data_IF_799399786487
#
_entry.id   IF_799399786487
#
_cell.length_a   1.000
_cell.length_b   1.000
_cell.length_c   1.000
_cell.angle_alpha   90.00
_cell.angle_beta   90.00
_cell.angle_gamma   90.00
#
_symmetry.space_group_name_H-M   'P 1'
#
loop_
_entity.id
_entity.type
_entity.pdbx_description
1 polymer ?
#
# COMPACT_ATOMS: atom_id res chain seq x y z
N UNK A 1 45.49 19.96 25.20
CA UNK A 1 44.33 18.98 25.65
C UNK A 1 43.16 19.41 24.33
N UNK A 2 43.19 19.03 23.12
CA UNK A 2 42.54 19.03 22.34
C UNK A 2 41.17 17.65 22.25
N UNK A 3 40.22 17.91 22.58
CA UNK A 3 39.07 17.01 22.75
C UNK A 3 38.45 16.98 21.37
N UNK A 4 38.86 16.27 20.79
CA UNK A 4 38.07 15.39 19.16
C UNK A 4 37.21 14.88 19.87
N UNK A 5 35.51 15.90 19.37
CA UNK A 5 34.53 15.41 19.59
C UNK A 5 33.95 14.41 18.33
N UNK A 6 33.85 12.85 19.03
CA UNK A 6 33.80 12.28 17.72
C UNK A 6 31.99 12.25 17.38
N UNK A 7 31.44 12.79 16.12
CA UNK A 7 30.31 12.94 15.99
C UNK A 7 29.81 11.69 15.36
N UNK A 8 28.98 10.69 16.51
CA UNK A 8 28.85 9.41 15.89
C UNK A 8 26.81 9.29 15.07
N UNK A 9 27.28 9.49 14.10
CA UNK A 9 26.32 9.56 12.64
C UNK A 9 25.45 8.27 13.03
N UNK A 10 24.67 7.73 13.87
CA UNK A 10 23.80 6.81 13.72
C UNK A 10 23.33 7.03 12.74
N UNK A 11 23.16 5.85 11.57
CA UNK A 11 22.10 6.01 10.28
C UNK A 11 21.29 4.98 10.75
N UNK A 12 19.73 5.79 11.24
CA UNK A 12 19.17 5.14 11.90
C UNK A 12 18.47 4.42 10.40
N UNK A 13 19.30 2.82 9.99
CA UNK A 13 18.55 1.92 8.85
C UNK A 13 16.82 1.91 9.75
N UNK A 14 16.03 2.05 8.74
CA UNK A 14 14.51 1.94 9.24
C UNK A 14 14.25 0.23 9.46
N UNK A 15 13.14 -0.33 10.63
CA UNK A 15 12.82 -1.79 10.47
C UNK A 15 12.42 -2.38 9.18
N UNK A 16 11.89 -1.19 8.63
CA UNK A 16 11.06 -2.30 6.93
C UNK A 16 12.21 -2.48 6.01
N UNK A 17 13.82 -1.66 6.30
CA UNK A 17 14.88 -2.31 5.31
C UNK A 17 14.88 -3.64 5.20
N UNK A 18 14.40 -4.69 6.40
CA UNK A 18 14.37 -6.16 6.54
C UNK A 18 13.25 -6.38 5.45
N UNK A 19 12.07 -5.65 4.97
CA UNK A 19 10.94 -6.41 4.24
C UNK A 19 11.37 -6.00 2.96
N UNK A 20 12.11 -5.35 2.47
CA UNK A 20 12.66 -4.96 0.88
C UNK A 20 12.87 -5.83 0.16
N UNK A 21 12.78 -7.15 0.46
CA UNK A 21 12.97 -8.28 -0.60
C UNK A 21 11.57 -8.90 -1.18
N UNK A 22 10.70 -8.30 -0.32
CA UNK A 22 9.41 -8.63 -0.81
C UNK A 22 8.81 -7.32 -1.37
N UNK A 23 9.68 -6.30 -2.09
CA UNK A 23 8.62 -5.08 -2.58
C UNK A 23 7.76 -5.51 -3.44
N UNK A 24 8.16 -6.39 -4.06
CA UNK A 24 7.11 -6.93 -5.73
C UNK A 24 6.37 -8.23 -4.87
N UNK A 25 6.18 -8.22 -3.65
CA UNK A 25 5.16 -9.70 -3.08
C UNK A 25 4.24 -8.81 -2.28
N UNK A 26 3.05 -9.66 -1.87
CA UNK A 26 2.35 -9.42 -0.98
C UNK A 26 2.62 -10.00 0.64
N UNK A 27 4.15 -10.59 0.09
CA UNK A 27 4.44 -10.88 1.67
C UNK A 27 5.12 -9.78 2.28
N UNK A 28 4.87 -8.70 2.05
CA UNK A 28 5.58 -7.73 2.15
C UNK A 28 4.22 -7.30 3.54
N UNK A 29 3.50 -7.45 3.43
CA UNK A 29 2.52 -7.05 4.26
C UNK A 29 2.77 -7.69 5.76
N UNK A 30 3.28 -9.25 5.55
CA UNK A 30 3.34 -9.77 6.82
C UNK A 30 4.90 -9.78 7.36
N UNK A 31 5.59 -8.96 6.55
CA UNK A 31 7.26 -8.66 7.23
C UNK A 31 6.82 -7.03 8.34
N UNK A 32 6.13 -6.16 7.54
CA UNK A 32 5.72 -5.13 8.02
C UNK A 32 4.67 -5.67 9.51
N UNK A 33 3.94 -6.97 9.26
CA UNK A 33 3.21 -6.80 10.43
C UNK A 33 3.73 -7.47 11.71
N UNK A 34 5.32 -8.28 11.57
CA UNK A 34 6.29 -8.71 12.34
C UNK A 34 6.39 -7.95 13.15
N UNK A 35 6.55 -6.54 12.43
CA UNK A 35 7.33 -5.14 13.29
C UNK A 35 6.46 -4.62 13.90
N UNK A 36 5.39 -4.35 13.38
CA UNK A 36 4.17 -3.72 13.81
C UNK A 36 3.40 -3.95 14.90
N UNK A 37 3.08 -5.14 14.26
CA UNK A 37 2.34 -6.20 15.49
C UNK A 37 0.52 -5.88 16.00
N UNK A 38 0.52 -5.23 14.60
CA UNK A 38 -1.23 -4.54 14.63
C UNK A 38 -2.38 -5.50 14.43
N UNK A 39 -2.30 -7.19 14.58
CA UNK A 39 -2.84 -7.92 14.67
C UNK A 39 -3.98 -8.38 13.29
N UNK A 40 -4.88 -9.01 13.28
CA UNK A 40 -5.39 -9.64 12.24
C UNK A 40 -6.45 -8.84 11.49
N UNK A 41 -6.60 -7.53 12.79
CA UNK A 41 -7.83 -6.16 12.19
C UNK A 41 -7.03 -5.34 11.80
N UNK A 42 -5.45 -5.67 11.83
CA UNK A 42 -4.96 -4.38 11.71
C UNK A 42 -4.60 -4.38 10.02
N UNK A 43 -4.11 -2.93 9.82
CA UNK A 43 -3.68 -2.47 8.23
C UNK A 43 -3.29 -3.17 7.37
N UNK A 44 -1.39 -3.97 8.10
CA UNK A 44 -0.57 -5.25 7.35
C UNK A 44 -1.25 -6.26 6.47
N UNK A 45 -1.68 -7.09 7.50
CA UNK A 45 -2.62 -8.15 7.00
C UNK A 45 -4.09 -8.41 7.14
N UNK A 46 -4.76 -7.50 8.09
CA UNK A 46 -6.56 -7.30 7.71
C UNK A 46 -6.79 -6.45 6.80
N UNK A 47 -6.20 -5.52 5.91
CA UNK A 47 -6.23 -4.98 4.79
C UNK A 47 -5.56 -5.48 3.42
N UNK A 48 -3.94 -4.65 3.64
CA UNK A 48 -2.85 -4.70 2.71
C UNK A 48 -3.17 -5.85 2.28
N UNK A 49 -2.07 -7.21 2.95
CA UNK A 49 -2.20 -8.32 2.15
C UNK A 49 -3.62 -8.89 1.67
N UNK A 50 -4.83 -9.17 2.55
CA UNK A 50 -6.07 -9.73 2.21
C UNK A 50 -6.44 -8.95 0.42
N UNK A 51 -5.94 -7.97 0.28
CA UNK A 51 -6.36 -6.84 -0.83
C UNK A 51 -5.32 -7.07 -2.00
N UNK A 52 -4.19 -7.27 -2.01
CA UNK A 52 -3.19 -7.34 -2.57
C UNK A 52 -3.13 -8.81 -3.20
N UNK A 53 -3.27 -10.42 -2.15
CA UNK A 53 -3.84 -11.00 -2.94
C UNK A 53 -4.98 -11.57 -3.53
N UNK A 54 -5.51 -10.55 -3.32
CA UNK A 54 -7.05 -10.81 -4.38
C UNK A 54 -6.74 -10.01 -5.71
N UNK A 55 -6.05 -9.33 -5.40
CA UNK A 55 -5.47 -8.56 -7.15
C UNK A 55 -4.63 -9.53 -7.78
N UNK A 56 -3.90 -9.96 -6.80
CA UNK A 56 -3.11 -11.62 -7.42
C UNK A 56 -3.84 -12.18 -8.11
N UNK A 57 -4.46 -12.78 -7.19
CA UNK A 57 -5.47 -14.23 -7.86
C UNK A 57 -6.28 -13.38 -9.16
N UNK A 58 -6.88 -12.35 -9.16
CA UNK A 58 -7.71 -12.14 -10.32
C UNK A 58 -6.69 -11.14 -11.26
N UNK A 59 -5.59 -11.24 -11.17
CA UNK A 59 -4.64 -10.94 -11.94
C UNK A 59 -4.86 -10.86 -13.53
N UNK A 60 -4.86 -12.21 -14.19
CA UNK A 60 -4.94 -12.64 -15.22
C UNK A 60 -6.65 -12.33 -16.26
N UNK A 61 -7.33 -11.90 -14.56
CA UNK A 61 -8.69 -11.40 -15.73
C UNK A 61 -8.80 -9.68 -16.45
N UNK A 62 -7.47 -9.11 -15.56
CA UNK A 62 -7.68 -7.80 -16.25
C UNK A 62 -6.87 -8.37 -17.86
N UNK A 63 -7.06 -6.71 -18.56
CA UNK A 63 -6.29 -6.56 -19.54
C UNK A 63 -4.95 -6.64 -19.58
N UNK A 64 -3.85 -6.81 -20.55
CA UNK A 64 -2.48 -6.18 -20.24
C UNK A 64 -1.99 -4.91 -19.41
N UNK A 65 -3.08 -3.75 -20.48
CA UNK A 65 -2.90 -2.47 -19.31
C UNK A 65 -3.86 -2.28 -17.74
N UNK A 66 -4.63 -3.33 -17.26
CA UNK A 66 -5.17 -3.43 -16.30
C UNK A 66 -4.36 -4.20 -15.34
N UNK A 67 -3.24 -5.43 -16.02
CA UNK A 67 -1.84 -6.18 -15.16
C UNK A 67 -1.08 -5.30 -14.85
N UNK A 68 -1.02 -4.32 -15.83
CA UNK A 68 0.32 -3.39 -15.76
C UNK A 68 0.03 -2.48 -14.65
N UNK A 69 -1.29 -1.97 -14.39
CA UNK A 69 -1.79 -0.87 -13.09
C UNK A 69 -1.44 -2.01 -12.10
N UNK A 70 -2.45 -3.37 -11.98
CA UNK A 70 -1.89 -3.85 -10.95
C UNK A 70 -0.65 -3.80 -10.08
N UNK A 71 0.38 -4.29 -11.14
CA UNK A 71 1.84 -4.15 -10.24
C UNK A 71 2.23 -3.29 -9.74
N UNK A 72 1.87 -2.11 -11.25
CA UNK A 72 2.71 -0.78 -10.36
C UNK A 72 1.56 0.69 -8.87
N UNK A 73 0.47 -0.20 -9.13
CA UNK A 73 -0.55 0.50 -7.48
C UNK A 73 0.31 -0.33 -6.69
N UNK A 74 0.96 -1.59 -6.73
CA UNK A 74 0.81 -2.63 -5.58
C UNK A 74 2.40 -1.87 -5.22
N UNK A 75 3.30 -1.70 -6.31
CA UNK A 75 4.88 -1.41 -6.15
C UNK A 75 4.54 0.22 -5.34
N UNK A 76 3.65 1.17 -5.58
CA UNK A 76 3.54 3.04 -5.16
C UNK A 76 2.80 2.35 -3.90
N UNK A 77 1.81 1.50 -3.92
CA UNK A 77 1.51 1.15 -2.31
C UNK A 77 2.65 0.76 -1.36
N UNK A 78 3.09 0.01 -1.69
CA UNK A 78 4.78 -0.23 -0.50
C UNK A 78 5.70 0.54 -0.06
N UNK A 79 5.99 0.75 -1.61
CA UNK A 79 6.72 1.86 -1.48
C UNK A 79 6.45 3.36 -0.36
N UNK A 80 5.26 4.00 -0.48
CA UNK A 80 4.27 5.00 0.41
C UNK A 80 4.52 4.32 1.43
N UNK A 81 4.01 3.12 2.02
CA UNK A 81 4.07 2.87 3.36
C UNK A 81 5.61 2.81 4.15
N UNK A 82 6.57 2.72 3.63
CA UNK A 82 8.05 2.87 3.96
C UNK A 82 8.32 4.40 4.74
N UNK A 83 7.48 5.24 3.77
CA UNK A 83 7.86 6.64 4.65
C UNK A 83 6.83 7.00 5.66
N UNK A 84 6.54 5.90 5.98
CA UNK A 84 5.31 6.06 6.97
C UNK A 84 6.49 5.73 8.54
N UNK A 85 6.28 6.58 9.95
CA UNK A 85 7.14 6.32 10.79
C UNK A 85 7.07 5.31 11.11
N UNK A 86 7.79 4.51 11.54
CA UNK A 86 7.52 3.04 12.50
C UNK A 86 6.67 3.05 14.21
N UNK A 87 7.50 4.46 14.40
CA UNK A 87 6.25 4.64 16.61
C UNK A 87 5.17 4.79 15.54
N UNK A 88 4.64 5.17 14.44
CA UNK A 88 2.98 5.54 14.10
C UNK A 88 2.56 4.20 15.11
N UNK A 89 1.41 4.65 15.85
CA UNK A 89 0.31 3.25 15.89
C UNK A 89 -0.63 2.94 15.50
N UNK A 90 -0.79 1.46 15.36
CA UNK A 90 -1.59 0.36 14.49
C UNK A 90 -2.77 1.63 13.90
N UNK A 91 -3.28 2.66 14.37
CA UNK A 91 -4.66 3.52 13.63
C UNK A 91 -4.43 4.79 12.87
N UNK A 92 -3.09 5.40 13.30
CA UNK A 92 -2.14 6.01 12.70
C UNK A 92 -1.89 5.74 11.37
N UNK A 93 -1.06 4.28 11.35
CA UNK A 93 -0.42 3.57 10.07
C UNK A 93 -1.65 3.09 9.26
N UNK A 94 -2.37 2.64 9.50
CA UNK A 94 -3.43 2.25 8.62
C UNK A 94 -4.40 3.64 8.10
N UNK A 95 -4.14 4.40 9.37
CA UNK A 95 -4.95 5.96 8.48
C UNK A 95 -3.80 6.58 7.19
N UNK A 96 -2.41 6.40 7.72
CA UNK A 96 -1.39 7.11 6.87
C UNK A 96 -1.71 5.80 5.33
N UNK A 97 -1.49 4.62 5.74
CA UNK A 97 -1.32 3.85 4.31
C UNK A 97 -2.40 3.81 3.69
N UNK A 98 -4.15 4.32 3.90
CA UNK A 98 -4.97 4.22 3.54
C UNK A 98 -5.43 5.43 2.83
N UNK A 99 -4.60 6.61 3.01
CA UNK A 99 -4.67 8.02 2.35
C UNK A 99 -3.35 7.64 0.89
N UNK A 100 -2.40 6.80 0.96
CA UNK A 100 -1.99 6.72 -0.16
C UNK A 100 -2.62 6.25 -1.33
N UNK A 101 -3.46 5.30 -1.57
CA UNK A 101 -4.58 4.70 -2.45
C UNK A 101 -4.52 6.01 -3.24
N UNK A 102 -5.12 6.89 -3.04
CA UNK A 102 -5.88 8.00 -4.25
C UNK A 102 -4.68 8.59 -5.09
N UNK A 103 -2.99 8.93 -4.69
CA UNK A 103 -2.41 9.05 -5.25
C UNK A 103 -1.66 7.73 -6.57
N UNK A 104 -1.67 6.92 -5.13
CA UNK A 104 -1.03 5.48 -5.99
C UNK A 104 -2.32 5.12 -7.25
N UNK A 105 -3.10 5.29 -7.16
CA UNK A 105 -4.35 5.05 -8.31
C UNK A 105 -3.82 5.79 -9.48
N UNK A 106 -4.02 7.09 -8.98
CA UNK A 106 -3.92 8.17 -10.38
C UNK A 106 -2.51 7.57 -10.71
N UNK A 107 -0.93 8.06 -10.34
CA UNK A 107 -0.35 7.92 -10.91
C UNK A 107 0.38 6.55 -11.51
N UNK A 108 -0.39 5.33 -11.21
CA UNK A 108 0.00 4.10 -12.13
C UNK A 108 -1.38 3.85 -13.20
N UNK A 109 -2.52 4.73 -13.32
CA UNK A 109 -2.75 5.24 -14.59
C UNK A 109 -4.06 4.95 -14.80
N UNK A 110 -4.93 4.74 -13.46
CA UNK A 110 -6.25 4.67 -12.75
C UNK A 110 -7.38 4.99 -13.80
N UNK A 111 -6.55 6.04 -14.27
CA UNK A 111 -8.22 6.98 -15.28
C UNK A 111 -8.14 6.43 -16.46
N UNK A 112 -6.93 5.95 -17.08
CA UNK A 112 -6.61 5.45 -18.42
C UNK A 112 -7.36 4.25 -18.72
N UNK A 113 -7.75 3.46 -17.85
CA UNK A 113 -8.32 1.76 -17.86
C UNK A 113 -9.24 1.57 -18.53
N UNK A 114 -9.63 0.45 -18.73
CA UNK A 114 -11.01 0.02 -19.72
C UNK A 114 -11.79 -0.13 -18.49
N UNK A 115 -13.53 0.32 -19.52
CA UNK A 115 -14.30 -0.11 -18.48
C UNK A 115 -14.23 -1.15 -17.79
N UNK A 116 -13.94 -2.24 -18.39
CA UNK A 116 -13.63 -3.61 -17.97
C UNK A 116 -12.73 -3.75 -16.27
N UNK A 117 -11.77 -3.15 -16.57
CA UNK A 117 -10.26 -3.13 -15.96
C UNK A 117 -11.24 -2.64 -14.47
N UNK A 118 -11.50 -1.49 -14.24
CA UNK A 118 -12.47 -0.53 -13.67
C UNK A 118 -13.29 -1.14 -12.65
N UNK A 119 -14.31 -1.91 -13.61
CA UNK A 119 -15.28 -2.88 -12.67
C UNK A 119 -14.87 -4.04 -12.42
N UNK A 120 -13.62 -4.55 -12.67
CA UNK A 120 -12.89 -5.77 -11.91
C UNK A 120 -12.28 -4.87 -10.66
N UNK A 121 -11.73 -4.11 -10.61
CA UNK A 121 -10.69 -3.34 -9.32
C UNK A 121 -11.96 -3.31 -8.42
N UNK A 122 -13.14 -2.78 -8.61
CA UNK A 122 -14.36 -2.30 -7.95
C UNK A 122 -15.12 -4.02 -7.09
N UNK A 123 -15.07 -4.89 -8.49
CA UNK A 123 -15.37 -6.31 -7.94
C UNK A 123 -14.37 -7.05 -6.87
N UNK A 124 -12.66 -6.87 -6.90
CA UNK A 124 -12.26 -7.26 -6.15
C UNK A 124 -12.29 -6.22 -4.48
N UNK A 125 -12.64 -5.25 -4.25
CA UNK A 125 -12.50 -4.55 -3.02
C UNK A 125 -13.87 -4.28 -2.55
N UNK A 126 -15.03 -5.04 -3.22
CA UNK A 126 -16.06 -4.78 -2.68
C UNK A 126 -16.24 -5.06 -1.47
N UNK A 127 -15.64 -6.46 -0.96
CA UNK A 127 -15.50 -6.77 0.50
C UNK A 127 -15.69 -5.39 1.32
N UNK A 128 -14.79 -4.14 0.81
CA UNK A 128 -13.95 -3.32 1.85
C UNK A 128 -14.69 -1.81 1.79
N UNK A 129 -16.07 -1.94 0.73
CA UNK A 129 -16.98 -0.61 0.59
C UNK A 129 -18.07 -0.84 1.77
N UNK A 130 -17.72 -1.47 2.75
CA UNK A 130 -18.62 -1.11 3.77
C UNK A 130 -18.10 0.10 4.37
N UNK A 131 -16.53 0.50 4.51
CA UNK A 131 -15.53 1.33 5.20
C UNK A 131 -15.28 2.83 4.44
N UNK A 132 -15.91 3.20 5.38
CA UNK A 132 -16.29 5.14 5.08
C UNK A 132 -15.17 5.56 4.47
N UNK A 133 -13.71 5.17 5.14
CA UNK A 133 -12.36 5.76 4.15
C UNK A 133 -11.95 5.02 3.42
N UNK A 134 -12.42 3.81 2.66
CA UNK A 134 -12.31 2.96 1.37
C UNK A 134 -13.48 3.71 0.58
N UNK A 135 -14.70 3.97 0.86
CA UNK A 135 -15.26 4.52 0.20
C UNK A 135 -15.06 6.24 -0.52
N UNK A 136 -14.51 6.90 0.45
CA UNK A 136 -14.23 8.06 0.34
C UNK A 136 -13.03 8.15 -0.75
N UNK A 137 -11.97 7.20 -0.26
CA UNK A 137 -10.38 7.33 -1.48
C UNK A 137 -10.99 6.85 -2.71
N UNK A 138 -12.44 5.92 -2.97
CA UNK A 138 -12.21 5.32 -4.26
C UNK A 138 -13.84 6.65 -4.69
N UNK A 139 -14.47 7.65 -4.26
CA UNK A 139 -14.73 8.62 -4.77
C UNK A 139 -13.61 9.87 -5.25
N UNK A 140 -12.79 9.93 -4.47
CA UNK A 140 -11.51 10.57 -4.90
C UNK A 140 -10.95 10.36 -5.99
N UNK A 141 -10.32 9.17 -6.07
CA UNK A 141 -9.92 8.76 -7.62
C UNK A 141 -10.88 8.64 -8.68
N UNK A 142 -12.21 8.52 -8.60
CA UNK A 142 -13.25 8.60 -8.89
C UNK A 142 -13.24 10.09 -9.97
N UNK A 143 -13.20 10.70 -8.63
CA UNK A 143 -13.59 12.35 -8.93
C UNK A 143 -12.12 13.15 -10.01
N UNK A 144 -11.02 12.00 -9.87
CA UNK A 144 -10.16 12.71 -10.04
C UNK A 144 -9.54 12.27 -11.82
N UNK A 145 -10.64 11.45 -12.48
CA UNK A 145 -10.18 10.71 -13.34
C UNK A 145 -11.43 11.47 -14.40
N UNK A 146 -12.38 12.52 -13.83
CA UNK A 146 -13.61 13.24 -14.54
C UNK A 146 -13.10 14.08 -15.62
#
# INVERSE_FOLDING_TARGET
MKTTLILLLTFYVSAYSECQIYLDDCEYYSCVESIKSCGKTGYPVGFGKKYCNKFEKNLNKFSHSGQNWVTNVKHCLIQEMELISEAATCSAYKTKSVSKHVPCYISSGYCSLSKKDKRLVIKTIKGSLWRPSIIKAGLKVLSACK
#
